data_IF_873403124425
#
_entry.id   IF_873403124425
#
_cell.length_a   1.000
_cell.length_b   1.000
_cell.length_c   1.000
_cell.angle_alpha   90.00
_cell.angle_beta   90.00
_cell.angle_gamma   90.00
#
_symmetry.space_group_name_H-M   'P 1'
#
loop_
_entity.id
_entity.type
_entity.pdbx_description
1 polymer ?
#
# COMPACT_ATOMS: atom_id res chain seq x y z
N UNK A 1 4.90 0.80 -7.47
CA UNK A 1 6.40 0.44 -7.53
C UNK A 1 7.11 1.86 -7.43
N UNK A 2 6.56 2.77 -7.81
CA UNK A 2 7.36 4.34 -7.64
C UNK A 2 7.96 4.34 -5.83
N UNK A 3 7.13 3.85 -4.94
CA UNK A 3 6.89 3.93 -3.57
C UNK A 3 8.41 3.13 -3.29
N UNK A 4 8.69 1.66 -3.64
CA UNK A 4 9.64 0.93 -3.09
C UNK A 4 10.75 1.80 -3.47
N UNK A 5 10.62 2.05 -5.24
CA UNK A 5 12.38 2.51 -5.46
C UNK A 5 12.64 3.92 -5.14
N UNK A 6 11.62 4.62 -4.72
CA UNK A 6 11.74 6.13 -4.08
C UNK A 6 12.60 5.31 -2.59
N UNK A 7 11.85 4.81 -1.69
CA UNK A 7 12.36 4.34 -0.38
C UNK A 7 14.09 3.96 -0.99
N UNK A 8 14.30 3.01 -2.10
CA UNK A 8 15.47 2.33 -2.29
C UNK A 8 16.57 3.58 -2.11
N UNK A 9 16.56 4.54 -3.79
CA UNK A 9 16.99 5.76 -3.68
C UNK A 9 17.20 6.43 -2.19
N UNK A 10 16.76 6.41 -1.24
CA UNK A 10 17.05 6.79 -0.02
C UNK A 10 17.73 6.24 1.08
N UNK A 11 17.35 4.71 1.30
CA UNK A 11 18.45 3.86 1.22
C UNK A 11 20.23 3.87 1.18
N UNK A 12 19.96 4.08 -0.52
CA UNK A 12 21.00 4.36 -1.21
C UNK A 12 21.93 5.32 -0.48
N UNK A 13 21.37 6.66 -0.32
CA UNK A 13 21.41 8.02 -0.75
C UNK A 13 22.02 8.59 0.32
N UNK A 14 21.83 7.84 1.53
CA UNK A 14 21.73 8.31 2.86
C UNK A 14 22.55 6.89 4.28
N UNK A 15 22.70 5.81 3.20
CA UNK A 15 23.55 4.41 3.89
C UNK A 15 22.47 4.52 4.96
N UNK A 16 20.87 4.64 4.91
CA UNK A 16 20.15 4.58 6.12
C UNK A 16 20.31 3.07 6.61
N UNK A 17 20.30 2.42 7.88
CA UNK A 17 19.93 1.10 8.29
C UNK A 17 18.03 0.66 8.01
N UNK A 18 18.03 -0.69 7.65
CA UNK A 18 16.90 -1.14 7.56
C UNK A 18 15.81 -0.54 8.48
N UNK A 19 16.13 -0.62 9.89
CA UNK A 19 15.62 -0.08 10.81
C UNK A 19 15.34 1.70 10.90
N UNK A 20 15.95 2.34 10.30
CA UNK A 20 15.33 3.91 10.09
C UNK A 20 14.85 3.58 9.02
N UNK A 21 14.35 3.01 8.37
CA UNK A 21 14.02 3.08 6.76
C UNK A 21 12.16 2.80 7.42
N UNK A 22 11.84 1.36 8.37
CA UNK A 22 11.06 1.17 8.91
C UNK A 22 10.33 1.75 10.00
N UNK A 23 10.80 2.47 10.51
CA UNK A 23 10.72 3.82 11.13
C UNK A 23 9.61 4.96 10.57
N UNK A 24 10.57 5.45 9.48
CA UNK A 24 9.63 6.71 8.73
C UNK A 24 8.46 5.87 8.18
N UNK A 25 8.10 4.68 8.19
CA UNK A 25 6.90 4.18 7.47
C UNK A 25 5.83 5.00 8.23
N UNK A 26 5.37 5.08 9.59
CA UNK A 26 5.06 5.74 10.60
C UNK A 26 4.39 7.02 9.65
N UNK A 27 5.03 8.07 8.80
CA UNK A 27 5.20 9.15 8.54
C UNK A 27 4.90 8.90 6.70
N UNK A 28 5.42 8.13 6.69
CA UNK A 28 5.13 7.79 4.63
C UNK A 28 4.25 7.14 4.68
N UNK A 29 2.88 6.33 5.26
CA UNK A 29 2.19 6.01 5.43
C UNK A 29 0.68 6.70 6.22
N UNK A 30 -0.04 6.97 5.04
CA UNK A 30 -1.37 7.83 5.69
C UNK A 30 -2.69 6.56 5.21
N UNK A 31 -3.46 7.31 6.29
CA UNK A 31 -4.73 6.94 6.16
C UNK A 31 -4.73 5.32 6.46
N UNK A 32 -5.39 4.62 4.97
CA UNK A 32 -5.47 2.97 5.30
C UNK A 32 -4.26 2.34 4.92
N UNK A 33 -3.18 3.24 4.22
CA UNK A 33 -1.91 2.35 4.31
C UNK A 33 -1.27 2.89 6.11
N UNK A 34 -1.60 3.80 6.71
CA UNK A 34 -1.05 3.92 7.68
C UNK A 34 -1.79 2.19 8.77
N UNK A 35 -2.79 2.47 9.17
CA UNK A 35 -3.59 1.61 9.64
C UNK A 35 -2.99 0.07 9.21
N UNK A 36 -2.72 -0.16 7.88
CA UNK A 36 -2.03 -1.37 7.52
C UNK A 36 -0.94 -1.77 8.14
N UNK A 37 -0.03 -0.51 8.38
CA UNK A 37 1.15 -0.77 8.70
C UNK A 37 1.17 -1.28 10.42
N UNK A 38 0.60 -0.38 10.91
CA UNK A 38 0.68 -0.14 12.39
C UNK A 38 0.40 -2.03 12.63
N UNK A 39 -0.63 -2.52 12.09
CA UNK A 39 -1.47 -3.70 12.52
C UNK A 39 -0.26 -4.91 11.74
N UNK A 40 0.45 -4.37 10.70
CA UNK A 40 1.42 -5.29 10.36
C UNK A 40 2.65 -5.30 11.69
N UNK A 41 2.95 -4.36 11.60
CA UNK A 41 4.05 -4.30 12.53
C UNK A 41 3.99 -4.70 14.44
N UNK A 42 2.34 -4.59 14.66
CA UNK A 42 2.13 -5.13 15.88
C UNK A 42 2.34 -6.71 15.92
N UNK A 43 1.99 -7.15 14.76
CA UNK A 43 1.76 -8.73 14.78
C UNK A 43 3.03 -9.15 14.47
N UNK A 44 4.26 -8.87 13.69
CA UNK A 44 5.01 -9.39 13.29
C UNK A 44 6.18 -8.41 13.78
N UNK A 45 5.96 -7.54 14.63
CA UNK A 45 7.44 -6.86 15.50
C UNK A 45 8.13 -5.68 14.60
N UNK A 46 9.16 -5.83 14.37
CA UNK A 46 10.17 -4.78 13.81
C UNK A 46 10.82 -6.47 12.79
N UNK A 47 10.53 -5.56 11.51
CA UNK A 47 11.22 -6.86 10.37
C UNK A 47 12.20 -5.89 9.84
N UNK A 48 12.50 -6.41 8.27
CA UNK A 48 13.94 -5.76 7.34
C UNK A 48 13.00 -5.40 6.40
N UNK A 49 13.61 -4.51 5.91
CA UNK A 49 13.26 -3.61 4.66
C UNK A 49 12.59 -4.40 3.26
N UNK A 50 13.49 -5.48 3.17
CA UNK A 50 13.14 -6.65 2.54
C UNK A 50 11.98 -7.31 2.55
N UNK A 51 11.65 -7.76 3.47
CA UNK A 51 10.48 -8.23 4.47
C UNK A 51 9.46 -7.38 4.26
N UNK A 52 9.29 -5.93 3.96
CA UNK A 52 8.24 -5.12 3.97
C UNK A 52 8.08 -4.66 2.28
N UNK A 53 9.23 -4.95 1.67
CA UNK A 53 8.51 -4.65 -0.11
C UNK A 53 7.90 -6.33 -0.41
N UNK A 54 8.13 -6.86 0.11
CA UNK A 54 7.36 -8.03 -0.02
C UNK A 54 5.86 -8.13 0.45
N UNK A 55 5.59 -7.40 1.36
CA UNK A 55 4.23 -7.06 2.20
C UNK A 55 3.75 -6.08 1.40
N UNK A 56 4.25 -5.15 0.90
CA UNK A 56 3.79 -3.78 0.08
C UNK A 56 3.31 -4.20 -1.13
N UNK A 57 4.00 -5.32 -1.93
CA UNK A 57 3.98 -5.62 -3.21
C UNK A 57 2.51 -6.75 -3.43
N UNK A 58 3.05 -7.49 -2.21
CA UNK A 58 1.37 -8.27 -1.91
C UNK A 58 0.00 -7.54 -1.42
N UNK A 59 0.27 -6.85 -1.29
CA UNK A 59 -0.94 -5.74 -0.57
C UNK A 59 -1.42 -5.02 -1.77
N UNK A 60 -0.68 -4.12 -2.34
CA UNK A 60 -1.06 -2.95 -3.44
C UNK A 60 -0.64 -3.53 -5.07
N UNK A 61 0.47 -4.91 -5.15
CA UNK A 61 0.09 -4.82 -6.46
C UNK A 61 0.48 -6.12 -6.65
N UNK A 62 -0.57 -6.95 -6.10
CA UNK A 62 -1.23 -7.88 -6.28
C UNK A 62 -2.17 -7.80 -7.83
N UNK A 63 -2.63 -8.83 -8.56
CA UNK A 63 -3.16 -8.60 -9.56
C UNK A 63 -5.03 -9.18 -9.07
N UNK A 64 -4.80 -9.82 -8.13
CA UNK A 64 -6.43 -9.59 -7.33
C UNK A 64 -6.82 -8.16 -7.06
N UNK A 65 -5.98 -7.61 -6.55
CA UNK A 65 -6.08 -5.95 -5.85
C UNK A 65 -6.44 -5.11 -7.06
N UNK A 66 -5.38 -5.64 -8.39
CA UNK A 66 -5.92 -4.63 -9.82
C UNK A 66 -7.34 -5.13 -10.27
N UNK A 67 -7.63 -6.14 -10.20
CA UNK A 67 -8.81 -6.78 -10.65
C UNK A 67 -9.99 -5.97 -10.06
N UNK A 68 -9.94 -6.27 -8.72
CA UNK A 68 -10.42 -5.32 -7.67
C UNK A 68 -10.95 -4.00 -7.86
N UNK A 69 -10.04 -2.86 -8.18
CA UNK A 69 -10.13 -1.89 -8.27
C UNK A 69 -10.46 -1.91 -9.79
N UNK A 70 -10.21 -2.18 -10.25
CA UNK A 70 -10.67 -1.81 -12.51
C UNK A 70 -12.12 -2.48 -12.26
N UNK A 71 -12.74 -3.55 -11.37
CA UNK A 71 -13.80 -3.60 -11.36
C UNK A 71 -14.70 -2.95 -10.47
N UNK A 72 -13.63 -2.36 -9.25
CA UNK A 72 -14.63 -1.10 -8.56
C UNK A 72 -14.94 0.33 -9.85
N UNK A 73 -14.13 0.48 -10.30
CA UNK A 73 -14.42 1.49 -11.21
C UNK A 73 -15.13 1.45 -12.53
N UNK A 74 -14.96 0.23 -12.95
CA UNK A 74 -15.95 -0.52 -13.95
C UNK A 74 -17.22 -0.29 -13.75
N UNK A 75 -17.90 -0.91 -12.73
CA UNK A 75 -19.04 -0.99 -11.84
C UNK A 75 -19.50 0.33 -11.25
N UNK A 76 -18.50 1.67 -11.10
CA UNK A 76 -18.70 3.08 -10.92
C UNK A 76 -19.56 3.62 -11.93
N UNK A 77 -18.76 3.64 -13.43
CA UNK A 77 -19.48 3.93 -14.42
C UNK A 77 -20.57 3.20 -14.93
N UNK A 78 -20.59 1.91 -14.84
CA UNK A 78 -21.69 1.38 -15.11
C UNK A 78 -23.02 1.86 -14.36
N UNK A 79 -22.80 2.47 -13.49
CA UNK A 79 -24.21 3.00 -12.29
C UNK A 79 -24.75 4.02 -12.71
N UNK A 80 -24.46 4.23 -14.41
CA UNK A 80 -25.42 5.39 -14.83
C UNK A 80 -26.99 4.79 -14.89
N UNK A 81 -27.35 3.84 -14.94
CA UNK A 81 -28.82 3.06 -14.56
C UNK A 81 -29.49 3.38 -13.10
N UNK A 82 -28.61 3.98 -11.82
CA UNK A 82 -29.30 4.42 -10.80
C UNK A 82 -30.25 5.69 -10.57
N UNK A 83 -30.58 6.31 -11.51
CA UNK A 83 -31.09 7.27 -11.97
C UNK A 83 -32.36 7.18 -12.54
N UNK A 84 -33.23 5.76 -12.61
CA UNK A 84 -34.14 5.15 -13.14
C UNK A 84 -35.14 4.34 -12.59
N UNK A 85 -35.13 4.23 -11.55
CA UNK A 85 -36.12 3.41 -10.93
C UNK A 85 -36.46 3.73 -9.40
N UNK A 86 -37.54 4.12 -9.29
CA UNK A 86 -38.54 3.81 -8.17
C UNK A 86 -39.80 4.75 -8.12
N UNK A 87 -40.90 4.75 -7.78
CA UNK A 87 -42.16 4.99 -7.87
C UNK A 87 -42.64 6.09 -8.45
#
# INVERSE_FOLDING_TARGET
>A
MELIRGIDMIEEDFELTERLVTERFNTLFTRSAHRWYIKLRQAHGNQSWTWWKTQIINKWANDAWRFKVEKAFEYDKFNSYKDKASP
#
